data_IF_084587974748
#
_entry.id   IF_084587974748
#
_cell.length_a   1.000
_cell.length_b   1.000
_cell.length_c   1.000
_cell.angle_alpha   90.00
_cell.angle_beta   90.00
_cell.angle_gamma   90.00
#
_symmetry.space_group_name_H-M   'P 1'
#
loop_
_entity.id
_entity.type
_entity.pdbx_description
1 polymer ?
#
# COMPACT_ATOMS: atom_id res chain seq x y z
N UNK A 1 1.91 -20.00 12.29
CA UNK A 1 1.21 -19.23 11.13
C UNK A 1 -0.18 -18.90 10.89
N UNK A 2 -0.94 -18.03 10.64
CA UNK A 2 -1.92 -17.67 10.61
C UNK A 2 -2.89 -18.53 10.10
N UNK A 3 -4.03 -19.06 10.63
CA UNK A 3 -5.06 -19.99 9.88
C UNK A 3 -6.17 -19.11 8.55
N UNK A 4 -5.93 -17.49 8.90
CA UNK A 4 -6.52 -17.17 7.22
C UNK A 4 -5.64 -17.08 6.08
N UNK A 5 -6.49 -17.38 5.06
CA UNK A 5 -5.85 -17.30 3.89
C UNK A 5 -6.06 -16.67 2.65
N UNK A 6 -5.59 -15.95 1.68
CA UNK A 6 -6.65 -14.74 0.64
C UNK A 6 -7.13 -15.98 -0.65
N UNK A 7 -8.17 -15.86 -0.77
CA UNK A 7 -9.27 -17.02 -1.40
C UNK A 7 -9.86 -16.01 -2.63
N UNK A 8 -9.80 -14.98 -2.49
CA UNK A 8 -9.98 -14.12 -3.78
C UNK A 8 -9.81 -12.48 -3.81
N UNK A 9 -9.81 -11.80 -5.15
CA UNK A 9 -9.99 -10.40 -4.74
C UNK A 9 -9.98 -9.51 -5.98
N UNK A 10 -10.35 -8.57 -6.11
CA UNK A 10 -10.02 -7.43 -7.21
C UNK A 10 -9.89 -6.37 -7.18
N UNK A 11 -9.57 -5.57 -8.16
CA UNK A 11 -9.18 -4.26 -7.57
C UNK A 11 -9.04 -3.43 -8.99
N UNK A 12 -10.05 -1.82 -8.86
CA UNK A 12 -10.25 -1.18 -10.06
C UNK A 12 -9.02 -0.77 -10.57
N UNK A 13 -9.36 0.26 -12.23
CA UNK A 13 -7.83 0.52 -12.30
C UNK A 13 -7.66 2.04 -11.82
N UNK A 14 -6.22 1.71 -11.38
CA UNK A 14 -5.64 3.13 -10.99
C UNK A 14 -5.74 4.63 -11.58
N UNK A 15 -6.54 5.60 -11.11
CA UNK A 15 -6.44 6.74 -11.88
C UNK A 15 -7.20 7.87 -11.91
N UNK A 16 -7.38 9.08 -12.62
CA UNK A 16 -8.27 9.80 -12.22
C UNK A 16 -9.78 8.92 -12.58
N UNK A 17 -10.57 8.43 -12.11
CA UNK A 17 -11.80 7.75 -12.16
C UNK A 17 -12.54 8.69 -12.33
N UNK A 18 -13.40 8.50 -13.56
CA UNK A 18 -15.27 9.07 -13.75
C UNK A 18 -16.28 8.48 -12.75
N UNK A 19 -15.68 7.70 -11.93
CA UNK A 19 -16.69 7.35 -10.94
C UNK A 19 -16.66 8.51 -9.71
N UNK A 20 -17.97 8.78 -9.22
CA UNK A 20 -18.04 10.45 -8.81
C UNK A 20 -17.43 10.28 -6.95
N UNK A 21 -17.29 9.16 -6.25
CA UNK A 21 -17.30 8.89 -4.58
C UNK A 21 -16.61 7.45 -4.55
N UNK A 22 -16.46 7.35 -3.05
CA UNK A 22 -15.92 6.04 -2.59
C UNK A 22 -17.15 5.18 -2.86
N UNK A 23 -18.36 5.41 -2.72
CA UNK A 23 -19.31 4.04 -3.20
C UNK A 23 -18.91 3.36 -4.20
N UNK A 24 -18.90 4.71 -5.08
CA UNK A 24 -19.11 3.78 -6.90
C UNK A 24 -17.96 3.00 -7.24
N UNK A 25 -16.77 3.77 -6.19
CA UNK A 25 -15.35 3.06 -6.02
C UNK A 25 -15.49 1.45 -5.47
N UNK A 26 -16.28 1.76 -4.42
CA UNK A 26 -16.35 0.39 -4.01
C UNK A 26 -17.36 -0.50 -5.12
N UNK A 27 -18.19 -0.14 -5.40
CA UNK A 27 -18.62 -1.13 -6.17
C UNK A 27 -18.01 -1.77 -7.62
N UNK A 28 -17.27 -1.16 -7.87
CA UNK A 28 -16.66 -1.79 -8.89
C UNK A 28 -15.41 -3.06 -8.38
N UNK A 29 -15.40 -3.30 -7.07
CA UNK A 29 -14.59 -4.31 -6.14
C UNK A 29 -15.10 -5.71 -5.46
N UNK A 30 -16.45 -4.60 -5.60
CA UNK A 30 -16.84 -5.86 -3.92
C UNK A 30 -17.83 -6.99 -4.51
N UNK A 31 -18.68 -7.32 -5.76
CA UNK A 31 -19.10 -8.70 -6.36
C UNK A 31 -18.04 -9.22 -7.42
N UNK A 32 -16.62 -8.02 -8.03
CA UNK A 32 -16.13 -9.35 -8.33
C UNK A 32 -15.28 -10.02 -7.65
N UNK A 33 -14.62 -9.20 -6.42
CA UNK A 33 -13.93 -10.03 -5.24
C UNK A 33 -14.60 -11.11 -4.94
N UNK A 34 -16.00 -11.62 -4.84
CA UNK A 34 -16.73 -12.56 -4.16
C UNK A 34 -16.93 -13.42 -5.37
N UNK A 35 -17.24 -12.97 -6.19
CA UNK A 35 -17.29 -13.71 -7.65
C UNK A 35 -15.67 -14.48 -7.74
N UNK A 36 -14.40 -14.05 -8.06
CA UNK A 36 -13.43 -14.67 -7.76
C UNK A 36 -13.05 -15.72 -6.74
N UNK A 37 -13.54 -15.64 -4.99
CA UNK A 37 -13.41 -16.25 -4.36
C UNK A 37 -14.19 -17.63 -4.60
N UNK A 38 -15.42 -17.53 -5.26
CA UNK A 38 -16.51 -18.18 -5.28
C UNK A 38 -17.38 -18.26 -4.06
N UNK A 39 -17.57 -17.32 -3.14
CA UNK A 39 -18.09 -16.97 -1.70
C UNK A 39 -19.44 -16.56 -2.40
N UNK A 40 -20.61 -16.77 -1.65
CA UNK A 40 -21.53 -15.80 -1.63
C UNK A 40 -21.74 -14.36 -0.61
N UNK A 41 -22.25 -13.62 -0.71
CA UNK A 41 -22.03 -11.91 -0.10
C UNK A 41 -22.51 -12.42 1.68
N UNK A 42 -23.78 -12.97 1.61
CA UNK A 42 -24.21 -13.76 2.39
C UNK A 42 -23.61 -14.28 3.19
N UNK A 43 -22.56 -15.11 3.46
CA UNK A 43 -21.59 -16.28 4.03
C UNK A 43 -20.05 -15.04 4.40
N UNK A 44 -20.10 -13.50 4.64
CA UNK A 44 -19.29 -12.63 4.60
C UNK A 44 -19.87 -12.84 6.23
N UNK A 45 -18.75 -12.92 6.79
CA UNK A 45 -19.39 -12.50 8.95
C UNK A 45 -18.49 -11.18 9.26
N UNK A 46 -17.44 -10.57 8.78
CA UNK A 46 -17.31 -9.30 8.78
C UNK A 46 -16.49 -8.36 7.36
N UNK A 47 -16.94 -7.02 8.09
CA UNK A 47 -16.02 -5.98 6.80
C UNK A 47 -15.42 -5.22 7.71
N UNK A 48 -14.18 -5.05 6.75
CA UNK A 48 -12.78 -4.03 6.95
C UNK A 48 -12.84 -3.23 6.01
N UNK A 49 -12.93 -2.18 5.95
CA UNK A 49 -13.09 -0.68 4.85
C UNK A 49 -11.61 0.21 5.54
N UNK A 50 -10.43 0.13 4.71
CA UNK A 50 -9.08 0.91 4.59
C UNK A 50 -9.38 1.72 3.91
N UNK A 51 -9.67 3.26 4.82
CA UNK A 51 -9.28 4.44 3.95
C UNK A 51 -8.98 5.67 4.60
N UNK A 52 -8.40 6.28 4.63
CA UNK A 52 -7.28 7.58 5.17
C UNK A 52 -8.34 8.75 5.02
N UNK A 53 -9.49 8.68 3.97
CA UNK A 53 -9.99 9.91 3.82
C UNK A 53 -9.68 11.24 3.96
N UNK A 54 -9.73 11.98 5.55
CA UNK A 54 -9.28 12.60 6.08
C UNK A 54 -9.95 14.43 5.20
N UNK A 55 -10.69 14.30 4.85
CA UNK A 55 -11.28 15.66 3.89
C UNK A 55 -11.26 15.12 2.28
N UNK A 56 -10.52 14.44 1.97
CA UNK A 56 -10.49 13.74 1.07
C UNK A 56 -12.03 13.62 -0.12
N UNK A 57 -12.89 13.28 0.64
CA UNK A 57 -14.38 12.64 0.27
C UNK A 57 -15.17 13.63 1.43
N UNK A 58 -16.39 14.12 0.73
CA UNK A 58 -17.20 14.35 2.05
C UNK A 58 -18.13 13.48 2.93
N UNK A 59 -18.22 11.89 2.35
CA UNK A 59 -18.73 10.95 2.81
C UNK A 59 -18.16 10.31 3.83
N UNK A 60 -18.18 10.33 4.93
CA UNK A 60 -17.76 9.61 5.92
C UNK A 60 -18.21 8.21 6.20
N UNK A 61 -18.28 7.54 7.38
CA UNK A 61 -18.74 6.40 7.62
C UNK A 61 -18.91 5.59 6.63
N UNK A 62 -17.86 5.06 6.16
CA UNK A 62 -17.45 3.79 4.87
C UNK A 62 -17.63 2.73 4.97
N UNK A 63 -17.43 2.48 5.92
CA UNK A 63 -17.62 1.17 6.45
C UNK A 63 -19.03 0.67 6.21
N UNK A 64 -19.96 1.73 6.60
CA UNK A 64 -21.52 1.50 6.07
C UNK A 64 -22.01 1.01 4.56
N UNK A 65 -20.60 1.71 4.07
CA UNK A 65 -20.99 1.83 2.37
C UNK A 65 -21.48 0.36 1.76
N UNK A 66 -20.48 -0.82 1.77
CA UNK A 66 -20.73 -1.93 1.20
C UNK A 66 -22.31 -2.75 2.16
N UNK A 67 -22.96 -2.31 2.31
CA UNK A 67 -24.56 -3.07 2.48
C UNK A 67 -25.27 -2.10 1.59
N UNK A 68 -24.57 -0.92 1.44
CA UNK A 68 -25.47 0.16 0.24
C UNK A 68 -25.39 -0.65 -0.97
N UNK A 69 -24.01 -0.63 -1.33
CA UNK A 69 -23.59 -1.52 -2.51
C UNK A 69 -24.25 -3.03 -2.88
N UNK A 70 -24.12 -3.90 -2.10
CA UNK A 70 -24.57 -5.18 -1.98
C UNK A 70 -25.63 -5.56 -0.69
N UNK A 71 -27.00 -5.20 -0.74
CA UNK A 71 -28.08 -5.76 0.00
C UNK A 71 -27.36 -6.87 1.09
N UNK A 72 -27.22 -7.75 0.74
CA UNK A 72 -27.07 -8.92 0.90
C UNK A 72 -25.63 -8.82 2.44
N UNK A 73 -25.14 -7.51 2.10
CA UNK A 73 -24.22 -7.22 3.03
C UNK A 73 -24.37 -6.39 4.27
N UNK A 74 -26.16 -6.33 4.04
CA UNK A 74 -26.23 -5.26 4.78
C UNK A 74 -26.45 -4.82 6.24
N UNK A 75 -26.41 -6.26 6.29
CA UNK A 75 -26.46 -6.85 8.40
C UNK A 75 -25.29 -7.43 9.21
N UNK A 76 -24.45 -7.58 8.24
CA UNK A 76 -23.16 -8.15 8.06
C UNK A 76 -21.91 -6.75 9.07
N UNK A 77 -21.55 -7.24 10.18
CA UNK A 77 -20.48 -5.95 11.16
C UNK A 77 -20.00 -5.26 10.01
N UNK A 78 -19.47 -4.33 10.22
CA UNK A 78 -18.40 -3.19 9.22
C UNK A 78 -17.64 -2.42 10.16
N UNK A 79 -16.42 -2.20 9.76
CA UNK A 79 -15.26 -1.11 10.30
C UNK A 79 -14.67 -0.31 9.28
N UNK A 80 -14.21 1.03 9.50
CA UNK A 80 -13.72 1.62 9.12
C UNK A 80 -12.08 1.47 9.99
N UNK A 81 -10.90 1.32 9.33
CA UNK A 81 -9.49 1.41 9.78
C UNK A 81 -9.03 2.92 8.66
N UNK A 82 -8.12 2.89 9.66
CA UNK A 82 -7.09 4.17 9.29
C UNK A 82 -5.66 3.97 10.12
N UNK A 83 -4.60 3.95 8.81
CA UNK A 83 -3.24 3.48 9.35
C UNK A 83 -2.37 4.51 8.27
N UNK A 84 -2.63 5.87 7.78
CA UNK A 84 -1.91 6.08 6.96
C UNK A 84 -1.88 5.52 5.66
N UNK A 85 -0.38 5.25 4.85
CA UNK A 85 -0.74 5.05 3.64
C UNK A 85 -0.53 3.61 3.76
N UNK A 86 -0.61 2.41 5.39
CA UNK A 86 -0.89 1.08 5.57
C UNK A 86 -2.00 0.58 6.47
N UNK A 87 -3.12 1.78 5.72
CA UNK A 87 -4.21 1.41 5.80
C UNK A 87 -4.88 0.35 5.39
N UNK A 88 -4.90 -0.40 4.10
CA UNK A 88 -4.97 -1.41 3.82
C UNK A 88 -4.46 -2.48 4.27
N UNK A 89 -3.35 -2.41 4.86
CA UNK A 89 -2.62 -3.24 5.75
C UNK A 89 -3.35 -3.67 6.90
N UNK A 90 -3.67 -2.66 7.45
CA UNK A 90 -4.06 -2.58 9.02
C UNK A 90 -6.03 -2.83 8.53
N UNK A 91 -6.44 -2.78 7.57
CA UNK A 91 -7.72 -3.20 7.19
C UNK A 91 -7.52 -5.58 7.42
N UNK A 92 -6.64 -5.38 6.56
CA UNK A 92 -6.09 -6.77 6.29
C UNK A 92 -5.76 -7.75 7.76
N UNK A 93 -5.03 -6.96 8.35
CA UNK A 93 -4.74 -7.43 10.05
C UNK A 93 -6.11 -7.47 10.90
N UNK A 94 -6.76 -6.68 10.79
CA UNK A 94 -8.16 -6.84 11.55
C UNK A 94 -8.93 -7.94 11.26
N UNK A 95 -8.78 -8.23 9.86
CA UNK A 95 -9.89 -9.40 9.87
C UNK A 95 -8.99 -10.82 9.60
N UNK A 96 -7.21 -10.40 9.71
CA UNK A 96 -6.76 -11.62 10.38
C UNK A 96 -7.04 -12.33 11.57
N UNK A 97 -6.54 -11.10 12.54
CA UNK A 97 -7.20 -11.10 13.89
C UNK A 97 -9.10 -11.78 14.51
N UNK A 98 -9.91 -11.32 13.28
CA UNK A 98 -11.18 -11.26 13.62
C UNK A 98 -11.47 -13.22 13.03
N UNK A 99 -10.24 -13.62 12.40
CA UNK A 99 -10.63 -15.27 12.19
C UNK A 99 -10.03 -15.92 13.06
N UNK A 100 -8.77 -15.54 13.51
CA UNK A 100 -7.90 -16.37 14.09
C UNK A 100 -8.46 -16.41 15.88
N UNK A 101 -9.21 -15.30 16.47
CA UNK A 101 -9.99 -15.14 17.40
C UNK A 101 -11.08 -16.38 17.19
N UNK A 102 -11.56 -16.42 16.18
CA UNK A 102 -12.59 -17.34 15.74
C UNK A 102 -14.24 -16.48 16.19
N UNK A 103 -14.26 -15.55 16.00
CA UNK A 103 -15.06 -14.31 15.67
C UNK A 103 -16.21 -14.62 14.69
N UNK A 104 -15.16 -15.20 13.35
CA UNK A 104 -15.83 -15.18 11.86
C UNK A 104 -14.88 -16.17 10.84
N UNK A 105 -15.36 -16.62 10.11
CA UNK A 105 -14.87 -17.58 9.27
C UNK A 105 -14.54 -16.86 8.08
N UNK A 106 -15.10 -16.07 7.45
CA UNK A 106 -15.02 -15.52 6.07
C UNK A 106 -15.08 -13.96 6.23
N UNK A 107 -13.81 -13.27 6.09
CA UNK A 107 -13.98 -11.44 5.94
C UNK A 107 -14.10 -10.95 4.61
N UNK A 108 -14.22 -9.86 4.58
CA UNK A 108 -14.17 -9.27 3.41
C UNK A 108 -13.13 -7.82 3.49
N UNK A 109 -12.21 -7.68 2.99
CA UNK A 109 -11.37 -6.35 3.42
C UNK A 109 -10.98 -5.77 1.90
N UNK A 110 -11.50 -4.31 2.56
CA UNK A 110 -11.44 -3.33 1.22
C UNK A 110 -10.73 -2.52 1.76
N UNK A 111 -10.49 -1.73 0.32
CA UNK A 111 -9.64 -0.28 0.78
C UNK A 111 -9.67 0.57 -0.68
N UNK A 112 -10.28 1.56 -0.34
CA UNK A 112 -10.65 2.75 -1.06
C UNK A 112 -10.17 4.16 -1.02
N UNK A 113 -9.71 5.13 -2.15
CA UNK A 113 -9.42 6.12 -1.88
C UNK A 113 -9.76 6.87 -2.83
N UNK A 114 -10.70 8.57 -2.86
CA UNK A 114 -10.98 9.33 -4.01
C UNK A 114 -10.28 10.45 -3.58
N UNK A 115 -8.93 10.40 -4.53
CA UNK A 115 -8.51 11.66 -4.33
C UNK A 115 -9.01 12.70 -5.23
N UNK A 116 -9.02 12.47 -6.23
CA UNK A 116 -9.35 13.43 -7.32
C UNK A 116 -10.64 14.06 -7.11
N UNK A 117 -11.49 14.01 -6.28
CA UNK A 117 -12.44 15.14 -6.31
C UNK A 117 -12.15 16.55 -5.93
N UNK A 118 -10.79 16.82 -5.22
CA UNK A 118 -10.87 18.31 -4.53
C UNK A 118 -9.65 18.73 -5.86
N UNK A 119 -9.34 19.59 -5.50
CA UNK A 119 -8.02 20.04 -5.97
C UNK A 119 -6.87 19.84 -5.21
N UNK A 120 -6.24 19.62 -6.31
CA UNK A 120 -4.85 19.14 -5.82
C UNK A 120 -3.80 20.00 -4.46
N UNK A 121 -3.84 21.18 -5.00
CA UNK A 121 -3.62 21.99 -4.12
C UNK A 121 -3.90 21.97 -2.67
N UNK A 122 -5.31 21.02 -2.23
CA UNK A 122 -6.04 21.04 -0.55
C UNK A 122 -5.16 19.27 -0.28
N UNK A 123 -4.46 18.84 -1.61
CA UNK A 123 -4.43 16.88 -0.96
C UNK A 123 -2.87 17.48 -0.66
N UNK A 124 -2.21 18.36 -0.60
CA UNK A 124 -1.09 17.96 -0.14
C UNK A 124 -0.97 18.46 1.34
N UNK A 125 -2.16 19.27 1.43
CA UNK A 125 -2.44 19.77 2.91
C UNK A 125 -2.84 18.26 3.91
N UNK A 126 -3.79 18.23 3.07
CA UNK A 126 -4.68 16.38 3.85
C UNK A 126 -3.34 15.65 4.04
N UNK A 127 -2.97 14.88 3.19
CA UNK A 127 -1.71 14.36 3.22
C UNK A 127 -0.60 14.55 4.52
N UNK A 128 -0.72 16.06 4.56
CA UNK A 128 -0.03 16.13 6.15
C UNK A 128 -0.35 15.92 7.29
N UNK A 129 -1.22 15.43 6.96
CA UNK A 129 -2.22 15.01 8.31
C UNK A 129 -1.57 13.76 8.61
N UNK A 130 -0.70 12.95 7.75
CA UNK A 130 0.20 11.52 7.76
C UNK A 130 1.79 12.12 8.85
N UNK A 131 1.75 13.21 8.65
CA UNK A 131 3.13 14.16 9.18
C UNK A 131 3.07 14.21 10.79
N UNK A 132 4.16 14.29 11.77
CA UNK A 132 4.07 14.78 12.95
C UNK A 132 3.66 16.14 12.47
N UNK A 133 2.72 17.31 12.50
CA UNK A 133 2.00 18.73 12.26
C UNK A 133 2.47 19.90 13.03
N UNK A 134 2.81 19.58 13.73
CA UNK A 134 3.75 20.22 15.22
C UNK A 134 5.27 20.88 14.35
N UNK A 135 5.96 19.69 13.94
CA UNK A 135 7.15 20.38 13.26
C UNK A 135 7.31 19.76 11.86
N UNK A 136 6.49 19.57 11.17
CA UNK A 136 6.28 19.20 9.52
C UNK A 136 5.19 20.04 8.83
N UNK A 137 4.62 20.77 9.43
CA UNK A 137 3.58 21.20 8.36
C UNK A 137 4.52 22.40 7.90
N UNK A 138 4.85 22.93 7.70
CA UNK A 138 5.76 24.45 7.05
C UNK A 138 6.86 23.74 6.32
N UNK A 139 6.75 22.56 6.13
CA UNK A 139 7.73 22.20 5.25
C UNK A 139 7.69 22.23 3.45
N UNK A 140 8.40 23.32 2.89
CA UNK A 140 8.28 23.62 1.16
C UNK A 140 7.91 22.61 0.61
N UNK A 141 6.96 22.66 -0.31
CA UNK A 141 6.63 21.21 -0.86
C UNK A 141 5.69 20.76 -0.70
N UNK A 142 5.19 20.80 0.89
CA UNK A 142 4.12 20.01 0.96
C UNK A 142 4.50 18.59 1.96
N UNK A 143 3.67 17.42 1.36
CA UNK A 143 3.93 15.80 1.84
C UNK A 143 4.82 15.75 0.68
N UNK A 144 5.34 16.06 -0.27
CA UNK A 144 6.13 15.53 -0.86
C UNK A 144 8.40 16.24 -0.55
N UNK A 145 7.55 17.46 -0.08
CA UNK A 145 8.59 17.86 0.84
C UNK A 145 9.27 17.26 2.28
N UNK A 146 8.23 16.71 2.40
CA UNK A 146 9.17 15.74 3.73
C UNK A 146 9.90 14.96 3.30
N UNK A 147 9.92 14.04 1.86
CA UNK A 147 10.85 13.04 1.34
C UNK A 147 11.28 13.81 0.29
N UNK A 148 11.73 14.86 -0.11
CA UNK A 148 12.66 15.89 -0.25
C UNK A 148 14.03 15.84 0.67
N UNK A 149 13.39 16.41 2.00
CA UNK A 149 14.35 16.53 2.79
C UNK A 149 14.85 15.31 3.26
N UNK A 150 14.14 14.20 3.22
CA UNK A 150 14.85 12.77 3.51
C UNK A 150 16.03 12.44 2.76
N UNK A 151 15.59 12.70 1.11
CA UNK A 151 16.18 12.32 -0.08
C UNK A 151 17.42 13.37 -0.06
N UNK A 152 17.58 14.96 0.56
CA UNK A 152 18.77 15.56 0.37
C UNK A 152 19.75 15.21 1.66
N UNK A 153 19.09 14.81 2.90
CA UNK A 153 19.88 14.54 3.94
C UNK A 153 20.64 12.88 3.45
N UNK A 154 20.00 12.02 2.82
CA UNK A 154 20.46 10.94 2.34
C UNK A 154 21.67 11.07 1.28
N UNK A 155 21.25 12.03 0.11
CA UNK A 155 22.49 12.52 -0.67
C UNK A 155 24.34 13.47 -0.03
N UNK A 156 23.32 14.65 1.01
CA UNK A 156 24.71 14.75 2.01
C UNK A 156 24.96 13.70 2.89
N UNK A 157 25.08 12.30 3.28
CA UNK A 157 25.47 11.36 3.86
C UNK A 157 26.18 10.63 2.65
N UNK A 158 25.27 9.73 1.47
CA UNK A 158 26.22 9.18 0.91
C UNK A 158 26.38 9.36 -0.52
N UNK A 159 26.49 10.82 -0.99
CA UNK A 159 26.72 11.37 -2.25
C UNK A 159 25.67 11.51 -3.17
N UNK A 160 25.60 12.09 -4.35
CA UNK A 160 24.67 12.32 -5.10
C UNK A 160 24.00 10.88 -5.63
N UNK A 161 22.72 10.95 -5.42
CA UNK A 161 21.59 9.63 -6.01
C UNK A 161 21.10 9.29 -7.21
N UNK A 162 20.89 10.79 -7.76
CA UNK A 162 19.91 11.37 -8.57
C UNK A 162 19.51 9.72 -9.69
N UNK A 163 20.73 9.54 -10.08
CA UNK A 163 20.92 8.45 -11.31
C UNK A 163 20.35 7.09 -10.72
N UNK A 164 20.57 6.42 -9.35
CA UNK A 164 20.12 5.41 -9.00
C UNK A 164 18.26 5.58 -8.95
N UNK A 165 18.02 6.88 -8.15
CA UNK A 165 16.53 7.23 -8.31
C UNK A 165 16.12 6.98 -9.93
N UNK A 166 16.28 7.81 -10.87
CA UNK A 166 16.33 7.99 -12.30
C UNK A 166 15.97 6.11 -12.80
N UNK A 167 16.90 5.37 -11.97
CA UNK A 167 17.16 3.78 -12.58
C UNK A 167 15.94 3.47 -11.65
N UNK A 168 15.37 3.54 -10.97
CA UNK A 168 14.37 3.17 -9.84
C UNK A 168 13.29 3.30 -10.51
N UNK A 169 12.84 5.23 -11.01
CA UNK A 169 11.60 5.10 -11.35
C UNK A 169 11.61 4.64 -12.74
N UNK A 170 12.69 5.04 -13.87
CA UNK A 170 12.46 3.90 -15.56
C UNK A 170 12.13 2.58 -15.71
N UNK A 171 12.79 1.38 -14.53
CA UNK A 171 12.27 0.51 -14.24
C UNK A 171 10.69 0.24 -13.48
N UNK A 172 10.17 0.72 -12.77
CA UNK A 172 8.94 1.11 -12.24
C UNK A 172 7.91 1.71 -12.80
N UNK A 173 8.29 2.39 -14.10
CA UNK A 173 7.39 2.74 -15.14
C UNK A 173 7.19 1.92 -16.72
N UNK A 174 8.25 1.53 -17.01
CA UNK A 174 8.54 0.30 -17.83
C UNK A 174 7.49 -1.07 -17.02
N UNK A 175 7.82 -1.39 -15.47
CA UNK A 175 7.08 -2.50 -15.46
C UNK A 175 5.30 -1.71 -15.69
N UNK A 176 4.91 -0.47 -15.07
CA UNK A 176 3.65 -0.12 -15.70
C UNK A 176 2.96 0.13 -16.72
N UNK A 177 3.33 -0.24 -17.87
CA UNK A 177 3.57 -0.56 -19.61
C UNK A 177 2.40 -1.69 -19.29
N UNK A 178 3.22 -2.79 -19.06
CA UNK A 178 2.31 -4.18 -18.72
C UNK A 178 0.87 -4.30 -18.12
N UNK A 179 0.49 -3.19 -16.68
CA UNK A 179 -0.08 -3.41 -16.05
C UNK A 179 -1.19 -2.65 -16.50
N UNK A 180 -2.84 -3.31 -17.01
CA UNK A 180 -3.76 -2.91 -17.13
C UNK A 180 -4.72 -1.99 -16.07
N UNK A 181 -3.78 -1.98 -14.36
CA UNK A 181 -4.36 -1.30 -13.66
C UNK A 181 -3.81 -0.05 -12.94
N UNK A 182 -2.47 0.05 -13.82
CA UNK A 182 -1.85 1.10 -13.68
C UNK A 182 -2.29 2.55 -13.87
N UNK A 183 -2.12 3.62 -13.35
CA UNK A 183 -2.27 4.93 -13.94
C UNK A 183 -1.44 5.44 -15.20
N UNK A 184 -0.25 5.47 -14.56
CA UNK A 184 0.66 5.63 -15.62
C UNK A 184 1.17 4.47 -16.97
N UNK A 185 1.16 4.41 -17.79
CA UNK A 185 1.19 2.92 -18.78
C UNK A 185 2.45 3.57 -19.65
N UNK A 186 3.49 4.37 -19.37
CA UNK A 186 4.33 5.07 -20.20
C UNK A 186 5.72 4.49 -19.49
N UNK A 187 6.23 3.72 -20.48
CA UNK A 187 7.96 3.75 -20.59
C UNK A 187 8.71 4.96 -20.62
N UNK A 188 9.52 5.28 -19.58
CA UNK A 188 10.28 6.25 -19.59
C UNK A 188 11.81 5.72 -20.01
N UNK A 189 12.63 6.72 -20.44
CA UNK A 189 14.69 6.31 -20.24
C UNK A 189 15.07 6.57 -18.62
N UNK A 190 15.81 5.76 -18.56
CA UNK A 190 16.82 6.72 -17.34
C UNK A 190 17.26 7.84 -17.55
N UNK A 191 18.02 7.86 -18.97
CA UNK A 191 18.34 9.55 -19.14
C UNK A 191 17.19 10.71 -18.70
N UNK A 192 15.65 10.55 -19.41
CA UNK A 192 14.56 11.02 -19.29
C UNK A 192 13.85 11.45 -17.82
N UNK A 193 14.27 10.43 -17.01
CA UNK A 193 13.99 10.29 -15.16
C UNK A 193 14.99 10.99 -15.09
N UNK A 194 16.31 10.81 -15.32
CA UNK A 194 17.52 11.74 -14.18
C UNK A 194 17.27 13.06 -15.38
N UNK A 195 17.07 13.30 -15.95
CA UNK A 195 17.20 15.21 -16.50
C UNK A 195 16.00 15.89 -16.05
N UNK A 196 16.29 16.84 -15.41
CA UNK A 196 15.21 17.82 -15.16
C UNK A 196 14.99 18.74 -16.18
N UNK A 197 13.31 18.77 -16.54
CA UNK A 197 13.14 19.95 -17.74
C UNK A 197 11.45 20.20 -17.69
N UNK A 198 11.03 21.10 -18.11
CA UNK A 198 9.69 21.13 -17.93
C UNK A 198 8.51 20.11 -17.87
N UNK A 199 8.61 18.67 -18.75
CA UNK A 199 8.36 17.76 -18.62
C UNK A 199 8.71 16.77 -17.12
N UNK A 200 9.72 16.96 -16.49
CA UNK A 200 10.47 16.07 -15.54
C UNK A 200 10.80 17.38 -14.45
N UNK A 201 10.21 18.40 -13.84
CA UNK A 201 10.85 19.53 -13.21
C UNK A 201 10.32 18.46 -11.62
N UNK A 202 11.10 19.27 -11.33
CA UNK A 202 11.23 19.08 -9.52
C UNK A 202 10.24 19.58 -9.27
N UNK A 203 9.66 18.14 -7.64
CA UNK A 203 8.53 18.22 -7.25
C UNK A 203 8.72 18.90 -5.72
N UNK A 204 9.76 18.56 -5.54
CA UNK A 204 10.65 18.81 -3.66
C UNK A 204 12.30 18.18 -4.21
N UNK A 205 12.98 19.16 -4.19
CA UNK A 205 14.07 19.10 -4.64
C UNK A 205 14.93 18.12 -3.71
N UNK A 206 15.78 17.01 -3.34
CA UNK A 206 16.37 16.69 -5.28
C UNK A 206 15.23 15.42 -5.95
N UNK A 207 14.08 15.66 -5.74
CA UNK A 207 12.85 14.38 -6.18
C UNK A 207 12.19 15.57 -7.62
N UNK A 208 11.80 14.69 -8.57
CA UNK A 208 11.97 15.04 -9.67
C UNK A 208 10.43 14.48 -10.03
N UNK A 209 9.68 15.02 -10.83
CA UNK A 209 8.30 14.34 -10.94
C UNK A 209 8.28 12.76 -10.84
N UNK A 210 9.06 12.45 -12.02
CA UNK A 210 9.20 11.12 -11.94
C UNK A 210 10.17 10.09 -10.50
N UNK A 211 10.26 11.12 -9.63
CA UNK A 211 10.63 10.21 -8.34
C UNK A 211 8.92 10.21 -7.87
N UNK A 212 8.01 10.80 -7.59
CA UNK A 212 6.81 10.52 -7.63
C UNK A 212 5.86 9.96 -7.87
N UNK A 213 4.92 9.35 -6.75
CA UNK A 213 3.56 9.00 -7.64
C UNK A 213 2.28 9.87 -7.72
N UNK A 214 1.46 9.27 -8.45
CA UNK A 214 0.78 10.15 -8.98
C UNK A 214 -0.80 10.50 -8.13
N UNK A 215 -1.06 11.46 -7.94
CA UNK A 215 -2.42 11.12 -7.48
C UNK A 215 -3.61 10.80 -7.95
N UNK A 216 -4.27 9.57 -7.51
CA UNK A 216 -4.93 8.84 -7.61
C UNK A 216 -6.26 8.19 -6.96
N UNK A 217 -7.24 7.85 -7.73
CA UNK A 217 -8.83 7.59 -6.99
C UNK A 217 -8.33 5.82 -7.18
N UNK A 218 -9.08 4.97 -6.79
CA UNK A 218 -9.02 3.56 -6.69
C UNK A 218 -9.89 2.84 -5.60
N UNK A 219 -10.22 1.83 -5.68
CA UNK A 219 -10.61 0.27 -5.10
C UNK A 219 -9.57 -1.14 -4.97
N UNK A 220 -9.53 -1.79 -4.07
CA UNK A 220 -9.72 -3.08 -3.73
C UNK A 220 -10.23 -3.84 -2.78
N UNK A 221 -9.99 -5.25 -2.79
CA UNK A 221 -10.91 -6.00 -2.13
C UNK A 221 -10.32 -7.22 -2.14
N UNK A 222 -10.29 -7.69 -1.14
CA UNK A 222 -9.85 -9.18 -0.70
C UNK A 222 -11.07 -9.97 -0.41
N UNK A 223 -10.89 -11.04 -0.47
CA UNK A 223 -11.68 -11.99 0.24
C UNK A 223 -11.13 -13.08 1.05
N UNK A 224 -10.86 -12.87 2.51
CA UNK A 224 -10.22 -13.80 3.68
C UNK A 224 -10.91 -15.13 4.23
N UNK A 225 -10.36 -16.10 4.10
CA UNK A 225 -11.22 -17.28 4.79
C UNK A 225 -10.29 -17.72 5.55
N UNK A 226 -10.91 -18.24 6.65
CA UNK A 226 -10.11 -19.53 7.59
C UNK A 226 -9.85 -20.67 6.79
N UNK A 227 -8.70 -21.38 6.99
CA UNK A 227 -8.17 -22.46 6.49
C UNK A 227 -8.78 -23.92 6.30
N UNK A 228 -10.02 -24.33 7.10
CA UNK A 228 -11.00 -25.13 7.12
C UNK A 228 -12.11 -24.71 5.82
N UNK A 229 -12.64 -23.51 5.52
CA UNK A 229 -13.19 -23.22 4.65
C UNK A 229 -11.88 -22.91 3.37
N UNK A 230 -11.40 -22.28 3.02
CA UNK A 230 -9.96 -21.80 1.69
C UNK A 230 -9.59 -23.29 0.99
N UNK A 231 -9.56 -24.60 2.00
CA UNK A 231 -9.13 -25.37 0.97
C UNK A 231 -10.40 -26.26 0.03
N UNK A 232 -11.30 -25.84 0.61
CA UNK A 232 -12.08 -26.38 -0.47
C UNK A 232 -12.45 -25.30 -1.47
N UNK A 233 -12.28 -24.12 -1.49
CA UNK A 233 -11.81 -22.87 -2.61
C UNK A 233 -10.64 -23.24 -3.66
N UNK A 234 -11.30 -22.47 -4.95
CA UNK A 234 -9.93 -22.53 -6.13
C UNK A 234 -8.75 -22.09 -6.08
N UNK A 235 -8.47 -21.67 -5.08
CA UNK A 235 -7.73 -20.47 -4.49
C UNK A 235 -7.68 -20.40 -3.07
N UNK A 236 -6.16 -20.69 -2.73
CA UNK A 236 -5.91 -20.00 -1.24
C UNK A 236 -4.49 -19.70 -0.84
N UNK A 237 -4.34 -18.46 -1.10
CA UNK A 237 -2.73 -17.69 -0.38
C UNK A 237 -2.13 -17.66 0.79
N UNK A 238 -1.74 -18.42 1.34
CA UNK A 238 -1.12 -18.48 2.61
C UNK A 238 -0.22 -17.50 3.21
N UNK A 239 -0.36 -16.95 4.34
CA UNK A 239 0.79 -16.04 4.83
C UNK A 239 2.19 -16.96 4.97
N UNK A 240 3.08 -16.69 5.12
CA UNK A 240 4.37 -17.18 5.45
C UNK A 240 4.77 -16.31 6.78
N UNK A 241 4.47 -15.69 6.98
CA UNK A 241 4.90 -14.61 8.33
C UNK A 241 3.91 -13.26 7.74
N UNK A 242 4.09 -12.85 9.22
CA UNK A 242 3.14 -11.58 9.02
C UNK A 242 3.39 -11.06 10.55
N UNK A 243 3.42 -9.56 9.94
CA UNK A 243 4.55 -8.40 10.87
C UNK A 243 3.98 -7.13 10.83
N UNK A 244 3.75 -6.24 12.12
CA UNK A 244 3.52 -5.01 11.86
C UNK A 244 4.64 -4.48 12.85
N UNK A 245 4.95 -3.46 12.70
CA UNK A 245 6.27 -2.24 13.45
C UNK A 245 5.84 -1.46 13.02
N UNK A 246 5.24 -0.17 14.33
CA UNK A 246 5.80 1.26 14.15
C UNK A 246 6.97 1.79 14.27
N UNK A 247 7.17 3.30 14.00
CA UNK A 247 8.05 3.98 13.71
C UNK A 247 8.13 5.10 14.65
N UNK A 248 8.74 6.25 15.08
CA UNK A 248 8.46 7.39 16.04
C UNK A 248 7.64 8.15 14.70
N UNK A 249 7.03 8.86 15.03
CA UNK A 249 6.28 9.68 13.66
C UNK A 249 6.93 10.73 13.39
N UNK A 250 7.57 11.51 14.19
CA UNK A 250 8.41 12.62 14.12
C UNK A 250 9.64 12.45 13.80
N UNK A 251 10.13 12.91 12.28
CA UNK A 251 11.72 12.84 11.85
C UNK A 251 12.49 13.36 12.47
N UNK A 252 12.73 14.23 13.15
CA UNK A 252 13.43 14.90 13.69
C UNK A 252 13.80 14.24 15.78
N UNK A 253 12.66 12.73 15.94
CA UNK A 253 13.21 11.94 16.75
C UNK A 253 13.93 11.00 16.44
N UNK A 254 14.12 10.23 15.02
CA UNK A 254 14.75 9.52 14.53
C UNK A 254 15.59 9.79 13.47
N UNK A 255 16.73 8.17 13.26
CA UNK A 255 17.29 8.40 11.72
C UNK A 255 16.44 8.33 11.04
N UNK A 256 15.88 9.67 10.26
CA UNK A 256 15.04 9.09 8.87
C UNK A 256 15.97 8.30 8.01
N UNK A 257 16.73 8.06 7.44
CA UNK A 257 17.47 7.04 7.13
C UNK A 257 17.32 5.67 7.09
N UNK A 258 17.36 5.43 8.46
CA UNK A 258 17.66 3.84 9.22
C UNK A 258 16.52 3.15 8.59
N UNK A 259 15.10 3.80 8.67
CA UNK A 259 13.73 2.77 8.37
C UNK A 259 13.58 1.78 9.04
N UNK A 260 13.85 2.34 10.49
CA UNK A 260 13.93 1.49 11.71
C UNK A 260 12.30 0.44 11.89
N UNK A 261 11.35 0.72 11.87
CA UNK A 261 10.01 0.10 11.31
C UNK A 261 10.25 -1.09 10.71
N UNK A 262 10.64 -0.78 9.07
CA UNK A 262 10.91 -1.58 8.11
C UNK A 262 11.82 -2.60 8.33
N UNK A 263 12.97 -1.69 8.85
CA UNK A 263 13.79 -3.03 9.24
C UNK A 263 13.48 -4.08 10.43
N UNK A 264 13.05 -3.62 11.68
CA UNK A 264 12.30 -4.53 12.45
C UNK A 264 10.98 -5.44 11.79
N UNK A 265 10.08 -5.19 11.03
CA UNK A 265 8.72 -5.53 10.43
C UNK A 265 9.75 -6.70 9.54
N UNK A 266 10.84 -6.54 8.77
CA UNK A 266 11.26 -7.40 8.01
C UNK A 266 12.18 -8.37 8.86
N UNK A 267 13.11 -8.19 9.91
CA UNK A 267 13.58 -9.31 10.29
C UNK A 267 12.87 -10.20 11.20
N UNK A 268 11.62 -9.67 11.97
CA UNK A 268 10.81 -10.02 12.43
C UNK A 268 9.50 -11.51 11.30
N UNK A 269 9.48 -10.97 10.30
CA UNK A 269 8.88 -11.55 8.84
C UNK A 269 9.94 -12.75 8.79
N UNK A 270 11.14 -12.62 8.80
CA UNK A 270 11.80 -14.05 8.02
C UNK A 270 12.26 -14.80 9.67
N UNK A 271 12.49 -14.04 10.84
CA UNK A 271 12.33 -15.65 12.20
C UNK A 271 11.05 -16.21 11.94
N UNK A 272 9.41 -15.29 12.02
CA UNK A 272 8.56 -16.08 11.73
C UNK A 272 8.37 -16.90 10.98
N UNK A 273 9.09 -16.51 9.27
CA UNK A 273 8.90 -17.52 8.53
C UNK A 273 10.24 -18.85 8.23
N UNK A 274 10.56 -18.88 9.81
CA UNK A 274 11.80 -19.53 9.45
C UNK A 274 13.48 -19.61 8.69
N UNK A 275 13.38 -18.38 8.39
CA UNK A 275 14.31 -18.32 7.24
C UNK A 275 15.72 -17.60 8.06
N UNK A 276 15.40 -17.60 8.91
CA UNK A 276 16.39 -16.74 10.03
C UNK A 276 16.51 -17.09 11.52
N UNK A 277 17.38 -17.96 12.05
CA UNK A 277 17.48 -18.15 13.37
C UNK A 277 17.52 -17.27 14.46
N UNK A 278 16.70 -17.03 15.72
CA UNK A 278 16.68 -16.42 16.80
C UNK A 278 18.09 -16.31 17.26
N UNK A 279 18.84 -16.38 16.77
CA UNK A 279 20.25 -16.05 17.39
C UNK A 279 20.38 -14.14 16.83
N UNK A 280 20.65 -13.46 18.22
CA UNK A 280 21.08 -12.17 18.01
C UNK A 280 22.27 -11.97 16.92
N UNK A 281 21.64 -11.13 16.03
CA UNK A 281 22.59 -11.06 15.05
C UNK A 281 22.97 -9.15 15.43
N UNK A 282 24.18 -9.10 16.16
CA UNK A 282 24.37 -7.96 16.58
C UNK A 282 24.98 -6.94 15.00
N UNK A 283 23.72 -6.42 14.46
CA UNK A 283 23.84 -6.19 12.93
C UNK A 283 24.90 -4.91 13.21
N UNK A 284 26.08 -5.10 12.55
CA UNK A 284 26.68 -3.39 12.77
C UNK A 284 26.45 -2.86 11.62
N UNK A 285 25.69 -1.13 11.62
CA UNK A 285 25.69 -0.63 10.43
C UNK A 285 26.34 -1.00 8.82
N UNK A 286 26.09 -1.48 8.01
CA UNK A 286 26.45 -1.84 7.48
C UNK A 286 26.09 -1.20 5.92
N UNK A 287 26.22 -0.31 5.21
CA UNK A 287 25.65 0.44 4.00
C UNK A 287 25.41 -0.27 2.85
N UNK A 288 25.02 -1.70 3.10
CA UNK A 288 24.95 -2.57 2.23
C UNK A 288 23.49 -2.56 1.62
N UNK A 289 23.35 -2.13 2.16
CA UNK A 289 20.88 -2.62 2.30
C UNK A 289 20.39 -1.56 1.29
N UNK A 290 20.83 -0.63 0.51
CA UNK A 290 20.20 -0.04 -0.16
C UNK A 290 20.37 -0.88 -1.64
N UNK A 291 21.13 -2.30 -1.91
CA UNK A 291 21.05 -2.78 -3.00
C UNK A 291 20.06 -3.33 -3.62
N UNK A 292 19.72 -2.36 -4.77
CA UNK A 292 18.15 -2.82 -5.38
C UNK A 292 18.68 -4.16 -5.89
N UNK A 293 19.69 -4.74 -5.91
CA UNK A 293 19.56 -6.14 -6.53
C UNK A 293 18.80 -7.63 -5.71
N UNK A 294 18.16 -7.12 -4.23
CA UNK A 294 17.74 -8.48 -3.91
C UNK A 294 16.25 -8.41 -3.68
N UNK A 295 15.85 -7.56 -4.55
CA UNK A 295 14.31 -7.47 -4.53
C UNK A 295 14.01 -8.31 -6.10
N UNK A 296 14.72 -9.24 -6.39
CA UNK A 296 14.24 -9.82 -8.10
C UNK A 296 13.46 -11.30 -7.19
N UNK A 297 12.13 -11.06 -7.90
CA UNK A 297 11.93 -12.47 -7.53
C UNK A 297 12.40 -13.29 -8.25
N UNK A 298 12.63 -14.40 -7.88
CA UNK A 298 13.06 -15.52 -9.22
C UNK A 298 12.32 -15.72 -10.17
N UNK A 299 12.62 -15.26 -11.65
CA UNK A 299 11.88 -15.88 -12.44
C UNK A 299 12.12 -17.47 -12.56
N UNK A 300 11.09 -18.18 -12.53
CA UNK A 300 11.16 -19.75 -12.78
C UNK A 300 11.63 -19.56 -14.68
N UNK A 301 12.47 -19.75 -14.65
CA UNK A 301 12.87 -20.32 -16.02
C UNK A 301 12.08 -21.43 -16.60
N UNK A 302 11.39 -21.08 -17.34
CA UNK A 302 10.77 -22.38 -18.35
C UNK A 302 11.79 -23.21 -18.67
N UNK A 303 12.37 -24.34 -18.41
CA UNK A 303 12.46 -25.58 -19.09
C UNK A 303 11.61 -26.62 -20.21
N UNK A 304 11.88 -25.97 -21.08
CA UNK A 304 11.60 -26.53 -22.22
C UNK A 304 11.66 -27.73 -22.26
N UNK A 305 10.92 -29.15 -22.32
CA UNK A 305 10.33 -29.43 -23.86
C UNK A 305 8.51 -30.37 -23.22
#
# INVERSE_FOLDING_TARGET
MTKAQIVGWAHSRFGKSGTPDVEGLLAEVIAPALDHADVPARDIDAIFVGSLNNGLSSQDFIGALPGMILPELAQTPAVRLENACATGSAALYAALDHIEAGRGRIALVLGVEKMTAIPTSEIGEILLGACYRPEESDVQGGFAGIFGKIADGYFQRYGDKSEELAMIASKNHANGVGNPYAHMQKAFSVEDCNRVSDRNPYVAPPLRRTDCSLVSDGAAALVVAHENIARDLRRAIRFRATTHANDVLALSRRDPHAFDGVRRAWAGSLETAGMISSRPMIASPSPSFCNTRRWAWPHRARAGR
#
